data_IF_148629519710
#
_entry.id   IF_148629519710
#
_cell.length_a   1.000
_cell.length_b   1.000
_cell.length_c   1.000
_cell.angle_alpha   90.00
_cell.angle_beta   90.00
_cell.angle_gamma   90.00
#
_symmetry.space_group_name_H-M   'P 1'
#
loop_
_entity.id
_entity.type
_entity.pdbx_description
1 polymer ?
#
# COMPACT_ATOMS: atom_id res chain seq x y z
N UNK A 1 8.39 13.16 -12.13
CA UNK A 1 9.28 12.18 -12.01
C UNK A 1 9.14 10.80 -12.37
N UNK A 2 10.38 9.92 -12.45
CA UNK A 2 9.89 8.47 -13.36
C UNK A 2 9.61 7.44 -12.53
N UNK A 3 8.21 7.05 -13.00
CA UNK A 3 7.10 5.96 -12.33
C UNK A 3 7.95 4.73 -12.35
N UNK A 4 8.65 4.38 -13.37
CA UNK A 4 9.31 2.76 -12.97
C UNK A 4 10.80 3.14 -13.90
N UNK A 5 11.42 2.12 -13.19
CA UNK A 5 12.83 1.71 -13.02
C UNK A 5 13.16 1.18 -14.67
N UNK A 6 14.31 2.01 -15.28
CA UNK A 6 14.83 1.49 -16.58
C UNK A 6 15.90 0.60 -16.25
N UNK A 7 16.79 0.89 -14.48
CA UNK A 7 17.97 0.40 -14.20
C UNK A 7 17.61 0.02 -12.77
N UNK A 8 18.83 -1.04 -12.59
CA UNK A 8 18.86 -1.42 -10.95
C UNK A 8 18.85 0.27 -10.30
N UNK A 9 20.02 1.18 -10.66
CA UNK A 9 20.17 1.89 -10.25
C UNK A 9 18.83 2.61 -9.50
N UNK A 10 18.17 3.06 -10.98
CA UNK A 10 16.86 3.34 -10.69
C UNK A 10 15.90 2.68 -9.94
N UNK A 11 15.89 1.58 -9.68
CA UNK A 11 15.04 0.78 -9.05
C UNK A 11 15.45 0.86 -7.61
N UNK A 12 16.96 1.06 -7.01
CA UNK A 12 17.40 1.30 -5.56
C UNK A 12 17.03 2.44 -5.05
N UNK A 13 17.03 3.88 -6.32
CA UNK A 13 16.45 4.89 -5.62
C UNK A 13 15.00 4.63 -5.60
N UNK A 14 14.53 4.30 -6.13
CA UNK A 14 12.84 4.39 -6.12
C UNK A 14 12.21 3.48 -4.61
N UNK A 15 12.99 2.27 -4.53
CA UNK A 15 12.75 1.87 -2.97
C UNK A 15 13.84 2.44 -1.78
N UNK A 16 14.76 3.01 -2.22
CA UNK A 16 15.18 3.63 -1.22
C UNK A 16 14.81 4.62 -0.66
N UNK A 17 13.61 5.50 -1.60
CA UNK A 17 12.89 6.69 -1.46
C UNK A 17 11.36 5.83 -0.57
N UNK A 18 11.27 5.06 -1.62
CA UNK A 18 9.52 4.54 -0.31
C UNK A 18 9.63 3.84 0.80
N UNK A 19 11.20 2.89 1.25
CA UNK A 19 11.70 3.52 2.22
C UNK A 19 11.43 4.42 3.28
N UNK A 20 11.91 5.42 2.80
CA UNK A 20 12.18 6.86 3.31
C UNK A 20 10.83 7.42 3.86
N UNK A 21 10.07 7.12 2.97
CA UNK A 21 8.60 7.49 2.69
C UNK A 21 8.00 6.61 3.85
N UNK A 22 7.99 5.35 4.28
CA UNK A 22 7.23 4.41 5.24
C UNK A 22 7.68 4.85 6.33
N UNK A 23 9.20 4.66 6.48
CA UNK A 23 9.67 4.64 7.96
C UNK A 23 9.22 6.46 8.58
N UNK A 24 8.80 7.53 8.04
CA UNK A 24 8.55 8.82 7.85
C UNK A 24 6.93 8.64 8.38
N UNK A 25 6.17 8.14 7.84
CA UNK A 25 4.92 7.81 8.06
C UNK A 25 4.37 6.83 9.26
N UNK A 26 5.20 5.60 8.90
CA UNK A 26 4.47 4.57 9.96
C UNK A 26 5.96 4.54 11.35
N UNK A 27 6.91 5.04 11.31
CA UNK A 27 7.49 5.32 12.57
C UNK A 27 8.51 4.04 12.61
N UNK A 28 9.93 4.23 13.33
CA UNK A 28 10.90 3.42 13.08
C UNK A 28 10.36 2.42 14.06
N UNK A 29 10.80 1.36 14.15
CA UNK A 29 10.11 0.15 15.15
C UNK A 29 8.69 0.20 15.58
N UNK A 30 7.52 0.90 15.23
CA UNK A 30 6.12 0.83 15.35
C UNK A 30 5.48 0.28 14.76
N UNK A 31 4.51 -0.56 15.82
CA UNK A 31 3.29 -1.49 15.44
C UNK A 31 2.62 -1.06 14.51
N UNK A 32 2.19 -1.69 13.21
CA UNK A 32 1.75 -1.40 12.08
C UNK A 32 0.64 -2.99 11.53
N UNK A 33 -0.05 -2.53 11.04
CA UNK A 33 -0.87 -4.14 10.18
C UNK A 33 -0.71 -3.53 8.61
N UNK A 34 0.23 -4.63 7.95
CA UNK A 34 0.09 -5.27 6.99
C UNK A 34 -1.06 -5.73 6.18
N UNK A 35 -1.80 -5.16 5.62
CA UNK A 35 -2.94 -5.60 5.02
C UNK A 35 -3.32 -5.85 3.59
N UNK A 36 -3.20 -7.08 3.25
CA UNK A 36 -3.41 -7.75 2.06
C UNK A 36 -5.20 -7.97 2.06
N UNK A 37 -5.84 -8.78 0.66
CA UNK A 37 -7.34 -9.38 0.72
C UNK A 37 -7.90 -9.96 -0.40
N UNK A 38 -8.56 -10.73 -0.50
CA UNK A 38 -9.36 -11.00 -1.48
C UNK A 38 -10.05 -10.15 -2.08
N UNK A 39 -10.42 -10.28 -3.11
CA UNK A 39 -11.17 -9.35 -4.10
C UNK A 39 -11.92 -10.64 -5.41
N UNK A 40 -12.73 -10.24 -5.08
CA UNK A 40 -14.34 -11.20 -6.18
C UNK A 40 -15.38 -10.05 -7.24
N UNK A 41 -13.96 -10.60 -8.51
CA UNK A 41 -14.67 -9.98 -9.96
C UNK A 41 -15.27 -11.14 -10.71
N UNK A 42 -16.78 -11.09 -11.02
CA UNK A 42 -17.34 -11.95 -12.22
C UNK A 42 -17.40 -13.86 -11.12
N UNK A 43 -17.47 -13.76 -10.01
CA UNK A 43 -17.76 -14.94 -9.34
C UNK A 43 -15.78 -15.62 -9.43
N UNK A 44 -14.71 -15.25 -9.55
CA UNK A 44 -13.48 -15.05 -9.67
C UNK A 44 -13.21 -14.65 -8.33
N UNK A 45 -12.28 -15.76 -7.12
CA UNK A 45 -11.78 -15.60 -6.43
C UNK A 45 -10.44 -15.03 -7.15
N UNK A 46 -9.76 -13.18 -6.77
CA UNK A 46 -8.36 -12.99 -6.79
C UNK A 46 -7.68 -13.33 -5.19
N UNK A 47 -6.82 -14.12 -4.98
CA UNK A 47 -6.17 -14.21 -3.57
C UNK A 47 -5.05 -13.11 -3.80
N UNK A 48 -4.77 -12.41 -2.99
CA UNK A 48 -3.75 -11.45 -2.96
C UNK A 48 -2.46 -12.22 -1.88
N UNK A 49 -2.33 -13.12 -1.39
CA UNK A 49 -1.06 -14.17 -0.97
C UNK A 49 -0.79 -15.02 -1.13
N UNK A 50 -0.39 -15.31 -3.11
CA UNK A 50 0.26 -16.18 -3.48
C UNK A 50 1.82 -15.55 -4.16
N UNK A 51 2.54 -14.54 -2.92
CA UNK A 51 3.80 -14.28 -3.36
C UNK A 51 4.74 -14.91 -2.32
N UNK A 52 5.93 -14.87 -2.53
CA UNK A 52 7.16 -15.69 -1.70
C UNK A 52 7.57 -14.14 -0.53
N UNK A 53 6.58 -12.84 -0.78
CA UNK A 53 7.23 -12.23 0.11
C UNK A 53 6.15 -11.87 1.71
N UNK A 54 4.85 -12.89 1.36
CA UNK A 54 3.94 -12.82 2.11
C UNK A 54 4.10 -14.39 2.88
N UNK A 55 4.46 -15.07 2.27
CA UNK A 55 4.04 -16.48 2.20
C UNK A 55 4.25 -17.10 3.84
N UNK A 56 5.65 -16.14 4.54
CA UNK A 56 5.87 -16.57 5.79
C UNK A 56 4.81 -15.65 7.20
N UNK A 57 3.98 -15.13 6.65
CA UNK A 57 3.20 -14.00 7.79
C UNK A 57 2.01 -14.65 7.75
N UNK A 58 1.50 -14.44 9.30
CA UNK A 58 -0.11 -15.13 9.49
C UNK A 58 -0.49 -14.22 9.28
N UNK A 59 -1.74 -14.40 8.63
CA UNK A 59 -3.01 -13.23 8.44
C UNK A 59 -4.23 -13.47 8.86
N UNK A 60 -5.25 -13.07 9.69
CA UNK A 60 -5.90 -12.85 10.30
C UNK A 60 -7.10 -11.74 9.12
N UNK A 61 -8.08 -12.66 8.55
CA UNK A 61 -9.57 -12.57 7.76
C UNK A 61 -9.96 -11.09 8.56
N UNK A 62 -10.56 -10.33 7.92
CA UNK A 62 -11.50 -9.10 8.75
C UNK A 62 -12.98 -9.52 7.96
N UNK A 63 -13.69 -8.71 8.90
CA UNK A 63 -14.84 -8.56 7.60
C UNK A 63 -15.09 -8.42 6.91
N UNK A 64 -15.79 -9.35 5.62
CA UNK A 64 -16.48 -8.74 3.84
C UNK A 64 -16.63 -7.30 3.87
N UNK A 65 -16.43 -6.95 3.05
CA UNK A 65 -17.27 -5.26 2.53
C UNK A 65 -17.23 -5.36 1.42
N UNK A 66 -19.27 -5.10 1.73
CA UNK A 66 -19.92 -5.38 0.28
C UNK A 66 -19.72 -4.42 -0.52
N UNK A 67 -18.70 -4.47 -1.59
CA UNK A 67 -18.70 -3.13 -2.67
C UNK A 67 -19.60 -2.67 -3.75
N UNK A 68 -20.66 -3.31 -3.72
CA UNK A 68 -21.57 -2.63 -4.13
C UNK A 68 -22.66 -1.97 -3.44
N UNK A 69 -22.49 -2.29 -1.78
CA UNK A 69 -22.77 -1.73 -1.30
C UNK A 69 -22.64 -0.16 -1.08
N UNK A 70 -21.81 -0.09 -1.17
CA UNK A 70 -20.61 1.34 -0.88
C UNK A 70 -20.37 2.23 -2.28
N UNK A 71 -20.79 1.38 -3.23
CA UNK A 71 -19.89 2.35 -4.55
C UNK A 71 -21.39 1.53 -5.88
N UNK A 72 -22.39 1.55 -5.63
CA UNK A 72 -23.42 0.56 -6.98
C UNK A 72 -23.70 0.94 -8.09
N UNK A 73 -22.45 2.05 -8.06
CA UNK A 73 -22.14 2.70 -9.38
C UNK A 73 -20.95 2.12 -10.89
N UNK A 74 -20.09 1.82 -9.03
CA UNK A 74 -18.70 1.18 -9.63
C UNK A 74 -18.66 -0.74 -9.81
N UNK A 75 -19.76 -0.82 -8.60
CA UNK A 75 -19.31 -2.40 -8.35
C UNK A 75 -20.85 -3.16 -8.88
N UNK A 76 -20.69 -4.40 -8.82
CA UNK A 76 -21.85 -5.16 -9.44
C UNK A 76 -22.53 -6.02 -7.89
N UNK A 77 -23.79 -6.51 -8.13
CA UNK A 77 -24.48 -7.31 -6.80
C UNK A 77 -22.89 -8.54 -6.57
N UNK A 78 -22.59 -8.64 -5.09
CA UNK A 78 -21.76 -10.12 -4.53
C UNK A 78 -20.41 -10.01 -4.91
N UNK A 79 -20.06 -9.10 -5.89
CA UNK A 79 -18.80 -8.37 -4.83
C UNK A 79 -18.00 -7.80 -3.90
N UNK A 80 -17.31 -8.30 -3.45
CA UNK A 80 -16.89 -7.55 -1.83
C UNK A 80 -15.46 -8.42 -2.21
N UNK A 81 -14.91 -7.39 -1.15
CA UNK A 81 -13.03 -7.42 -0.76
C UNK A 81 -13.80 -7.58 0.69
N UNK A 82 -11.97 -8.64 0.90
CA UNK A 82 -12.18 -9.21 1.80
C UNK A 82 -10.91 -8.77 2.76
N UNK A 83 -10.19 -7.70 3.25
CA UNK A 83 -9.30 -7.22 4.08
C UNK A 83 -8.83 -8.69 4.91
N UNK A 84 -7.26 -8.68 4.79
CA UNK A 84 -6.65 -9.73 5.94
C UNK A 84 -5.33 -9.16 6.21
N UNK A 85 -5.06 -9.23 7.39
CA UNK A 85 -4.16 -8.00 8.27
C UNK A 85 -3.35 -9.38 8.92
N UNK A 86 -1.91 -8.60 8.82
CA UNK A 86 -0.56 -9.44 9.92
C UNK A 86 -0.01 -8.26 10.86
N UNK A 87 -0.45 -8.64 11.73
CA UNK A 87 0.83 -7.60 13.21
C UNK A 87 1.93 -7.41 12.60
N UNK A 88 2.22 -6.51 12.64
CA UNK A 88 3.77 -6.21 12.61
C UNK A 88 4.53 -5.42 13.02
N UNK A 89 6.07 -4.85 13.29
CA UNK A 89 6.69 -4.16 13.77
C UNK A 89 7.07 -3.64 12.85
N UNK A 90 7.16 -2.27 12.03
CA UNK A 90 7.61 -1.71 11.15
C UNK A 90 9.56 -1.82 11.43
N UNK A 91 10.49 -1.87 10.16
CA UNK A 91 11.77 -2.00 10.18
C UNK A 91 11.83 -1.50 8.77
N UNK A 92 13.14 -0.65 8.41
CA UNK A 92 13.33 -0.12 7.48
C UNK A 92 14.03 -1.00 6.57
N UNK A 93 14.09 -1.32 5.46
CA UNK A 93 14.19 -2.74 4.32
C UNK A 93 13.59 -3.93 4.69
N UNK A 94 12.57 -4.42 6.09
CA UNK A 94 12.06 -5.30 6.15
C UNK A 94 11.26 -5.84 4.88
N UNK A 95 10.51 -5.25 4.14
CA UNK A 95 9.55 -4.96 3.71
C UNK A 95 9.94 -4.92 1.81
N UNK A 96 11.36 -5.06 1.76
CA UNK A 96 11.82 -4.89 0.15
C UNK A 96 11.86 -6.04 -0.73
N UNK A 97 11.49 -6.84 -0.34
CA UNK A 97 10.95 -7.71 -1.33
C UNK A 97 9.51 -8.05 -1.44
N UNK A 98 8.75 -7.35 -1.02
CA UNK A 98 6.89 -7.28 -0.90
C UNK A 98 7.03 -5.61 -1.75
N UNK A 99 7.63 -4.63 -1.17
CA UNK A 99 8.23 -3.34 -2.58
C UNK A 99 8.57 -3.92 -3.62
N UNK A 100 9.32 -4.83 -4.13
CA UNK A 100 9.77 -4.78 -5.26
C UNK A 100 8.37 -5.56 -5.98
N UNK A 101 7.87 -6.76 -5.55
CA UNK A 101 7.03 -7.29 -5.86
C UNK A 101 5.62 -6.65 -5.96
N UNK A 102 5.25 -5.66 -5.65
CA UNK A 102 4.25 -4.75 -5.47
C UNK A 102 4.67 -3.68 -6.41
N UNK A 103 5.80 -3.06 -7.13
CA UNK A 103 6.27 -2.67 -8.08
C UNK A 103 6.21 -3.45 -9.04
N UNK A 104 6.04 -4.41 -9.39
CA UNK A 104 5.87 -5.23 -10.84
C UNK A 104 4.85 -6.01 -10.52
N UNK A 105 3.72 -5.56 -9.87
CA UNK A 105 2.22 -5.47 -10.35
C UNK A 105 2.00 -7.23 -9.96
N UNK A 106 2.86 -7.64 -9.03
CA UNK A 106 2.89 -9.21 -9.01
C UNK A 106 1.96 -9.84 -7.77
N UNK A 107 2.14 -8.64 -6.67
CA UNK A 107 0.96 -8.29 -5.41
C UNK A 107 0.45 -7.06 -5.05
N UNK A 108 -0.24 -7.01 -4.19
CA UNK A 108 -0.86 -5.68 -3.65
C UNK A 108 -0.88 -6.23 -2.23
N UNK A 109 -0.20 -5.15 -1.39
CA UNK A 109 -0.59 -4.63 -0.11
C UNK A 109 -0.73 -3.27 0.53
N UNK A 110 -1.29 -3.17 1.54
CA UNK A 110 -0.69 -1.57 2.22
C UNK A 110 -0.39 -1.65 3.87
N UNK A 111 0.04 -0.41 4.13
CA UNK A 111 0.57 -0.57 5.58
C UNK A 111 -0.14 0.63 6.23
N UNK A 112 -0.92 -0.07 7.43
CA UNK A 112 -1.63 0.96 8.39
C UNK A 112 -1.00 0.94 9.62
N UNK A 113 -0.46 2.22 9.58
CA UNK A 113 -0.11 3.04 11.40
C UNK A 113 -1.37 3.54 12.12
N UNK A 114 -2.24 3.07 12.95
CA UNK A 114 -2.91 3.48 13.84
C UNK A 114 -2.73 4.14 14.78
N UNK A 115 -1.18 4.56 15.21
CA UNK A 115 -0.94 5.67 15.76
C UNK A 115 -0.50 6.43 15.42
N UNK A 116 0.12 6.74 14.22
CA UNK A 116 0.26 7.81 13.63
C UNK A 116 -1.63 8.22 12.51
N UNK A 117 -2.35 7.94 12.59
CA UNK A 117 -3.49 7.70 12.03
C UNK A 117 -3.25 8.19 10.21
N UNK A 118 -2.30 6.82 9.70
CA UNK A 118 -2.45 6.76 8.81
C UNK A 118 -1.66 5.55 7.41
N UNK A 119 -2.34 5.50 6.61
CA UNK A 119 -2.76 4.20 4.98
C UNK A 119 -1.07 4.91 4.59
N UNK A 120 -0.90 3.85 4.10
CA UNK A 120 -0.09 3.80 2.87
C UNK A 120 0.11 2.89 1.69
N UNK A 121 -0.42 2.75 0.62
CA UNK A 121 -0.53 1.82 -0.25
C UNK A 121 0.31 2.27 -1.50
N UNK A 122 1.60 1.57 -1.72
CA UNK A 122 2.47 1.40 -2.92
C UNK A 122 1.11 0.40 -4.17
N UNK A 123 1.91 0.76 -5.33
CA UNK A 123 0.94 0.25 -5.94
C UNK A 123 2.49 0.71 -7.08
N UNK A 124 2.07 -0.39 -8.31
CA UNK A 124 2.89 -0.47 -9.36
C UNK A 124 3.38 0.97 -9.96
N UNK A 125 4.58 1.96 -10.01
CA UNK A 125 4.72 3.43 -10.15
C UNK A 125 4.50 4.36 -9.31
N UNK A 126 3.66 4.18 -8.12
CA UNK A 126 3.50 5.08 -7.07
C UNK A 126 3.74 4.82 -5.70
N UNK A 127 2.85 5.89 -4.96
CA UNK A 127 2.20 5.07 -3.33
C UNK A 127 0.93 6.09 -3.42
N UNK A 128 -0.44 6.02 -2.68
CA UNK A 128 -1.04 6.23 -2.40
C UNK A 128 -1.27 6.45 -0.67
N UNK A 129 -1.56 7.67 -0.03
CA UNK A 129 -1.46 7.43 1.37
C UNK A 129 -2.86 8.72 2.15
N UNK A 130 -3.53 7.63 2.97
CA UNK A 130 -4.27 8.57 3.16
C UNK A 130 -4.04 8.83 4.97
N UNK A 131 -3.98 10.02 5.06
CA UNK A 131 -3.90 10.76 6.57
C UNK A 131 -4.96 11.11 7.26
N UNK A 132 -4.90 11.14 8.67
CA UNK A 132 -5.29 11.36 9.46
C UNK A 132 -6.51 13.17 9.25
N UNK A 133 -5.86 14.02 8.81
CA UNK A 133 -6.16 15.86 8.86
C UNK A 133 -5.60 16.24 7.77
N UNK A 134 -5.97 17.35 6.94
CA UNK A 134 -5.40 18.36 5.92
C UNK A 134 -4.06 18.76 6.67
N UNK A 135 -4.03 19.28 7.29
CA UNK A 135 -2.76 19.96 7.97
C UNK A 135 -2.12 18.90 7.92
N UNK A 136 -1.93 17.28 8.62
CA UNK A 136 -0.36 16.75 8.38
C UNK A 136 -0.81 16.09 6.77
N UNK A 137 -1.77 16.09 6.10
CA UNK A 137 -1.36 15.84 4.42
C UNK A 137 -0.56 17.29 3.49
N UNK A 138 -0.82 18.48 4.01
CA UNK A 138 -0.07 19.31 3.32
C UNK A 138 1.14 19.84 4.00
N UNK A 139 1.83 19.44 5.27
CA UNK A 139 3.20 19.33 5.75
C UNK A 139 3.41 18.22 5.18
N UNK A 140 3.16 17.01 4.93
CA UNK A 140 3.46 15.76 3.78
C UNK A 140 3.93 16.43 2.68
N UNK A 141 2.79 16.74 2.27
CA UNK A 141 2.99 17.65 0.77
C UNK A 141 4.01 18.71 0.19
N UNK A 142 4.48 19.22 1.47
CA UNK A 142 5.53 20.17 1.56
C UNK A 142 7.07 19.49 1.52
N UNK A 143 7.07 18.29 2.39
CA UNK A 143 8.18 17.27 3.00
C UNK A 143 8.30 17.11 1.46
N UNK A 144 7.31 16.24 0.57
CA UNK A 144 7.70 15.58 -0.23
C UNK A 144 7.73 16.22 -1.44
N UNK A 145 7.63 17.44 -1.58
CA UNK A 145 7.06 18.14 -3.16
C UNK A 145 7.99 17.41 -4.11
N UNK A 146 9.42 17.57 -4.37
CA UNK A 146 10.40 16.68 -4.70
C UNK A 146 9.86 15.40 -5.06
N UNK A 147 9.20 15.06 -4.68
CA UNK A 147 8.66 13.29 -5.20
C UNK A 147 7.76 13.43 -5.93
N UNK A 148 6.85 14.59 -6.09
CA UNK A 148 5.23 14.56 -6.43
C UNK A 148 5.53 14.37 -7.50
N UNK A 149 4.81 13.33 -8.41
CA UNK A 149 4.13 13.63 -9.91
C UNK A 149 3.90 15.19 -10.33
N UNK A 150 4.54 15.52 -11.28
CA UNK A 150 3.79 16.87 -11.80
C UNK A 150 2.50 16.56 -12.56
N UNK A 151 2.07 15.24 -12.71
CA UNK A 151 0.78 15.64 -13.46
C UNK A 151 -0.63 15.92 -12.71
N UNK A 152 -1.49 16.40 -12.75
CA UNK A 152 -2.53 17.26 -11.83
C UNK A 152 -2.97 15.76 -11.06
N UNK A 153 -3.22 15.12 -11.76
CA UNK A 153 -3.95 13.58 -11.06
C UNK A 153 -2.98 13.10 -9.89
N UNK A 154 -1.83 13.92 -9.71
CA UNK A 154 -0.39 13.50 -8.48
C UNK A 154 -0.63 13.65 -7.52
N UNK A 155 -1.70 14.28 -7.01
CA UNK A 155 -2.01 15.31 -6.04
C UNK A 155 -3.50 15.34 -5.33
#
# INVERSE_FOLDING_TARGET
MQRYAATEVEARIILNRQNYLLNDLLGNKADILLVTGEYVQDGVVFPAENTSALNDLLFTAAERIDLHQLSPTEYEPGQYYQPKFSEQTWKMKQFDPLLRQIANNETSAFFVSQRNGCLVAPYDGGVDIVLKDEATRDFHRKVYQAWLSPLPSGL
#
